data_IF_069805142348
#
_entry.id   IF_069805142348
#
_cell.length_a   1.000
_cell.length_b   1.000
_cell.length_c   1.000
_cell.angle_alpha   90.00
_cell.angle_beta   90.00
_cell.angle_gamma   90.00
#
_symmetry.space_group_name_H-M   'P 1'
#
loop_
_entity.id
_entity.type
_entity.pdbx_description
1 polymer ?
#
# COMPACT_ATOMS: atom_id res chain seq x y z
N UNK A 1 -7.78 5.54 -2.84
CA UNK A 1 -8.55 4.19 -2.64
C UNK A 1 -8.78 2.94 -3.87
N UNK A 2 -8.90 2.04 -3.57
CA UNK A 2 -9.06 0.90 -4.35
C UNK A 2 -9.96 -0.63 -3.63
N UNK A 3 -10.64 -1.11 -4.36
CA UNK A 3 -11.27 -1.96 -4.29
C UNK A 3 -11.26 -3.76 -5.22
N UNK A 4 -11.85 -4.77 -5.04
CA UNK A 4 -11.72 -5.67 -5.80
C UNK A 4 -10.70 -6.43 -5.93
N UNK A 5 -9.78 -6.65 -4.53
CA UNK A 5 -8.35 -7.23 -4.53
C UNK A 5 -8.32 -9.04 -4.20
N UNK A 6 -9.66 -9.54 -4.67
CA UNK A 6 -9.59 -11.01 -4.97
C UNK A 6 -7.78 -11.48 -5.57
N UNK A 7 -7.86 -11.56 -6.22
CA UNK A 7 -6.32 -11.92 -6.93
C UNK A 7 -5.56 -10.86 -6.63
N UNK A 8 -5.58 -8.94 -6.66
CA UNK A 8 -4.67 -8.25 -6.91
C UNK A 8 -4.40 -7.59 -5.81
N UNK A 9 -3.03 -7.34 -5.43
CA UNK A 9 -2.59 -6.80 -4.17
C UNK A 9 -3.01 -5.15 -4.39
N UNK A 10 -3.73 -4.69 -3.43
CA UNK A 10 -3.27 -3.14 -3.10
C UNK A 10 -2.28 -2.80 -2.00
N UNK A 11 -1.64 -1.95 -2.36
CA UNK A 11 -0.73 -1.06 -1.56
C UNK A 11 -0.73 0.48 -1.79
N UNK A 12 -1.11 0.79 -0.45
CA UNK A 12 -1.22 2.24 0.32
C UNK A 12 0.15 2.70 0.54
N UNK A 13 0.71 3.73 -0.01
CA UNK A 13 1.83 4.57 0.58
C UNK A 13 1.85 5.96 0.76
N UNK A 14 1.68 6.37 2.56
CA UNK A 14 1.86 7.26 2.83
C UNK A 14 2.97 8.38 3.17
N UNK A 15 3.36 9.34 3.09
CA UNK A 15 4.39 10.10 3.44
C UNK A 15 4.26 11.21 4.31
N UNK A 16 4.81 11.53 5.85
CA UNK A 16 4.31 11.98 6.43
C UNK A 16 5.57 13.28 6.79
N UNK A 17 5.02 14.72 6.97
CA UNK A 17 5.80 15.51 7.47
C UNK A 17 5.12 16.61 8.19
N UNK A 18 5.32 16.00 9.65
CA UNK A 18 4.87 16.75 11.13
C UNK A 18 5.29 18.43 10.78
N UNK A 19 5.88 18.28 10.99
CA UNK A 19 6.77 19.93 10.78
C UNK A 19 6.26 20.55 10.15
N UNK A 20 5.35 20.61 8.87
CA UNK A 20 5.01 21.13 8.26
C UNK A 20 3.42 20.75 7.83
N UNK A 21 2.72 20.06 8.72
CA UNK A 21 1.43 19.81 8.85
C UNK A 21 1.09 19.04 7.23
N UNK A 22 1.94 18.34 6.38
CA UNK A 22 1.50 17.68 5.41
C UNK A 22 1.90 16.64 5.36
N UNK A 23 0.95 16.08 4.77
CA UNK A 23 0.90 14.06 4.14
C UNK A 23 0.57 14.40 2.87
N UNK A 24 0.72 13.06 2.01
CA UNK A 24 0.99 12.69 1.15
C UNK A 24 0.06 11.46 0.76
N UNK A 25 -0.28 10.79 0.17
CA UNK A 25 -0.72 9.10 -0.02
C UNK A 25 -1.07 8.78 -1.64
N UNK A 26 -0.51 7.85 -1.93
CA UNK A 26 -0.68 7.03 -3.08
C UNK A 26 -1.20 5.83 -2.89
N UNK A 27 -2.79 4.94 -3.12
CA UNK A 27 -3.32 3.40 -3.42
C UNK A 27 -2.63 3.54 -4.50
N UNK A 28 -2.07 2.39 -5.06
CA UNK A 28 -2.06 1.31 -6.27
C UNK A 28 -2.41 0.22 -6.03
N UNK A 29 -3.23 -0.10 -7.02
CA UNK A 29 -3.94 -1.57 -7.48
C UNK A 29 -2.88 -2.06 -8.35
N UNK A 30 -2.76 -3.32 -7.75
CA UNK A 30 -1.28 -4.32 -8.43
C UNK A 30 -2.01 -5.36 -9.13
N UNK A 31 -2.29 -5.82 -10.36
CA UNK A 31 -2.10 -7.19 -10.58
C UNK A 31 -0.76 -7.74 -10.15
N UNK A 32 -1.29 -8.81 -10.35
CA UNK A 32 -0.20 -10.42 -9.61
C UNK A 32 0.95 -10.35 -11.12
N UNK A 33 0.37 -9.64 -12.56
CA UNK A 33 1.34 -10.17 -13.53
C UNK A 33 2.29 -8.87 -13.85
N UNK A 34 1.62 -7.75 -13.13
CA UNK A 34 2.81 -6.61 -13.02
C UNK A 34 4.17 -7.07 -12.77
N UNK A 35 4.77 -6.76 -13.54
CA UNK A 35 5.96 -6.89 -13.00
C UNK A 35 6.90 -5.76 -12.52
N UNK A 36 6.29 -4.46 -13.35
CA UNK A 36 7.12 -2.92 -12.72
C UNK A 36 6.47 -2.76 -11.75
N UNK A 37 5.24 -3.06 -10.74
CA UNK A 37 4.83 -2.34 -9.64
C UNK A 37 5.55 -1.70 -8.60
N UNK A 38 6.49 -3.03 -8.48
CA UNK A 38 7.67 -3.03 -7.41
C UNK A 38 8.71 -1.35 -7.84
N UNK A 39 8.50 -0.88 -9.40
CA UNK A 39 9.48 -0.19 -9.74
C UNK A 39 8.65 1.03 -9.51
N UNK A 40 7.43 1.27 -9.89
CA UNK A 40 6.86 2.55 -9.94
C UNK A 40 6.65 2.75 -7.63
N UNK A 41 6.69 2.01 -7.23
CA UNK A 41 5.97 1.66 -5.91
C UNK A 41 7.26 2.35 -5.17
N UNK A 42 8.37 1.89 -5.83
CA UNK A 42 10.01 2.57 -5.08
C UNK A 42 10.52 4.19 -5.12
N UNK A 43 9.61 4.45 -6.46
CA UNK A 43 10.02 5.45 -7.29
C UNK A 43 9.24 6.82 -6.52
N UNK A 44 7.93 6.26 -6.12
CA UNK A 44 6.79 7.43 -5.46
C UNK A 44 7.78 7.49 -3.95
N UNK A 45 7.96 6.14 -3.23
CA UNK A 45 8.63 6.90 -1.97
C UNK A 45 9.65 6.92 -1.83
N UNK A 46 10.92 7.30 -3.29
CA UNK A 46 12.06 7.92 -2.93
C UNK A 46 11.67 9.41 -3.31
N UNK A 47 10.38 9.50 -3.91
CA UNK A 47 10.32 10.64 -3.99
C UNK A 47 9.43 12.03 -2.90
N UNK A 48 8.98 10.82 -2.79
CA UNK A 48 8.25 10.97 -0.66
C UNK A 48 9.52 11.35 0.11
N UNK A 49 10.68 10.72 -0.09
CA UNK A 49 11.99 10.87 1.14
C UNK A 49 12.50 11.90 0.61
N UNK A 50 12.97 12.67 -1.00
CA UNK A 50 13.62 13.10 -1.50
C UNK A 50 12.57 14.92 -0.97
N UNK A 51 11.83 14.67 -0.83
CA UNK A 51 10.83 15.72 -0.19
C UNK A 51 11.00 16.44 1.18
N UNK A 52 11.30 15.27 1.67
CA UNK A 52 11.56 15.27 3.54
C UNK A 52 10.40 14.09 4.00
N UNK A 53 9.93 13.66 3.10
CA UNK A 53 8.25 12.97 4.32
C UNK A 53 8.73 11.76 4.45
N UNK A 54 8.41 11.60 5.85
CA UNK A 54 8.84 9.71 6.63
C UNK A 54 8.19 9.18 5.65
N UNK A 55 8.05 8.26 4.79
CA UNK A 55 7.08 6.75 4.18
C UNK A 55 7.25 5.88 5.47
N UNK A 56 5.71 5.69 4.64
CA UNK A 56 4.83 4.08 5.37
C UNK A 56 4.06 3.36 4.39
N UNK A 57 3.42 2.55 4.86
CA UNK A 57 2.48 1.88 3.68
C UNK A 57 2.02 1.04 4.29
N UNK A 58 0.93 0.23 3.46
CA UNK A 58 0.24 -0.84 4.04
C UNK A 58 -0.44 -1.45 2.70
N UNK A 59 -0.52 -2.93 2.94
CA UNK A 59 -0.51 -4.08 2.12
C UNK A 59 -2.08 -4.29 2.11
N UNK A 60 -2.60 -4.57 1.29
CA UNK A 60 -4.57 -5.54 1.53
C UNK A 60 -4.37 -6.24 0.37
N UNK A 61 -5.22 -7.63 0.37
CA UNK A 61 -5.95 -7.91 -0.67
C UNK A 61 -5.09 -9.62 -0.97
N UNK A 62 -5.45 -9.89 -2.24
CA UNK A 62 -4.58 -10.93 -2.80
C UNK A 62 -5.61 -12.19 -2.34
N UNK A 63 -4.57 -13.67 -2.86
CA UNK A 63 -5.55 -14.55 -2.79
C UNK A 63 -4.14 -15.73 -2.53
N UNK A 64 -4.38 -16.45 -1.26
CA UNK A 64 -3.33 -17.33 -0.45
C UNK A 64 -3.29 -18.35 -1.52
N UNK A 65 -4.58 -18.74 -2.34
CA UNK A 65 -4.23 -20.06 -3.07
C UNK A 65 -3.71 -20.13 -4.36
N UNK A 66 -3.59 -18.35 -4.76
CA UNK A 66 -3.01 -17.99 -6.45
C UNK A 66 -1.44 -17.85 -5.62
N UNK A 67 -0.46 -18.44 -7.02
CA UNK A 67 0.77 -18.67 -6.37
C UNK A 67 1.41 -17.33 -6.70
N UNK A 68 0.67 -16.67 -7.99
CA UNK A 68 1.00 -15.46 -8.99
C UNK A 68 0.38 -14.19 -7.58
N UNK A 69 -0.39 -14.30 -6.97
CA UNK A 69 -0.56 -13.54 -5.59
C UNK A 69 0.13 -13.24 -4.73
N UNK A 70 0.50 -14.71 -4.52
CA UNK A 70 1.45 -14.80 -3.35
C UNK A 70 2.83 -13.97 -3.55
N UNK A 71 3.28 -14.70 -4.81
CA UNK A 71 4.52 -14.03 -5.37
C UNK A 71 4.62 -12.48 -5.17
N UNK A 72 3.31 -11.92 -5.61
CA UNK A 72 3.35 -10.85 -6.28
C UNK A 72 3.39 -9.83 -4.47
N UNK A 73 2.77 -10.28 -3.68
CA UNK A 73 2.96 -9.83 -1.89
C UNK A 73 4.23 -9.72 -1.17
N UNK A 74 5.20 -10.86 -1.83
CA UNK A 74 6.19 -11.37 -1.21
C UNK A 74 6.88 -10.44 -1.98
N UNK A 75 7.30 -10.04 -3.39
CA UNK A 75 8.08 -8.84 -3.94
C UNK A 75 7.69 -7.58 -3.70
N UNK A 76 6.46 -7.23 -2.96
CA UNK A 76 5.99 -5.83 -2.89
C UNK A 76 6.64 -6.02 -1.10
N UNK A 77 6.65 -6.38 -0.20
CA UNK A 77 6.93 -6.97 0.98
C UNK A 77 8.82 -6.27 1.02
N UNK A 78 9.49 -7.33 0.29
CA UNK A 78 10.73 -7.57 0.12
C UNK A 78 11.26 -5.66 -0.50
N UNK A 79 10.15 -5.49 -1.71
CA UNK A 79 10.51 -4.10 -1.75
C UNK A 79 10.90 -3.19 -0.94
N UNK A 80 9.62 -3.08 0.12
CA UNK A 80 9.28 -1.99 1.13
C UNK A 80 10.26 -2.39 2.30
N UNK A 81 11.04 -3.54 2.80
CA UNK A 81 11.76 -3.98 3.66
C UNK A 81 12.88 -3.51 3.13
N UNK A 82 13.45 -3.92 1.91
CA UNK A 82 14.48 -3.31 0.92
C UNK A 82 14.90 -1.68 1.30
N UNK A 83 13.78 -1.32 1.16
CA UNK A 83 13.96 0.25 1.55
C UNK A 83 13.46 1.05 2.85
N UNK A 84 13.73 -0.12 3.73
CA UNK A 84 12.96 0.52 5.13
C UNK A 84 11.91 1.28 5.44
N UNK A 85 11.15 1.03 4.46
CA UNK A 85 9.50 1.27 5.15
C UNK A 85 8.97 0.37 5.94
N UNK A 86 8.12 1.17 6.99
CA UNK A 86 7.59 1.11 7.81
C UNK A 86 6.33 -0.06 7.62
N UNK A 87 5.73 -1.37 7.46
CA UNK A 87 4.33 -0.95 6.97
C UNK A 87 3.41 -1.46 8.16
N UNK A 88 2.66 -0.47 8.23
CA UNK A 88 1.32 -0.33 9.41
C UNK A 88 0.56 -1.73 9.53
N UNK A 89 0.18 -2.16 8.64
CA UNK A 89 -0.33 -3.30 8.52
C UNK A 89 -0.66 -4.09 7.21
N UNK A 90 -0.20 -5.94 7.09
CA UNK A 90 -0.18 -6.51 5.98
C UNK A 90 -1.27 -7.62 6.29
N UNK A 91 -2.18 -7.54 5.73
CA UNK A 91 -3.74 -7.96 5.72
C UNK A 91 -4.19 -8.58 4.50
N UNK A 92 -3.24 -9.69 4.19
CA UNK A 92 -2.89 -10.44 2.44
C UNK A 92 -3.25 -12.09 2.57
N UNK A 93 -4.05 -12.36 1.16
CA UNK A 93 -4.23 -13.66 1.36
C UNK A 93 -5.77 -13.58 1.58
N UNK A 94 -6.52 -12.77 2.05
CA UNK A 94 -7.55 -12.64 2.72
C UNK A 94 -8.58 -11.88 1.39
N UNK A 95 -8.14 -11.19 0.63
CA UNK A 95 -9.01 -10.69 -0.31
C UNK A 95 -9.58 -10.71 -1.06
N UNK A 96 -9.89 -12.47 -1.12
CA UNK A 96 -11.22 -12.96 -1.56
C UNK A 96 -12.07 -13.09 -0.75
N UNK A 97 -12.01 -13.33 0.48
CA UNK A 97 -12.99 -14.01 1.70
C UNK A 97 -13.84 -13.03 2.36
N UNK A 98 -13.74 -11.86 2.48
CA UNK A 98 -13.56 -10.65 3.53
C UNK A 98 -14.37 -9.22 2.97
N UNK A 99 -15.06 -9.55 1.96
CA UNK A 99 -15.38 -8.11 1.59
C UNK A 99 -14.85 -7.23 0.44
N UNK A 100 -14.17 -7.63 -0.74
CA UNK A 100 -13.81 -7.47 -2.21
C UNK A 100 -12.03 -6.50 -1.57
N UNK A 101 -11.79 -6.40 -0.18
CA UNK A 101 -10.71 -6.13 -0.22
C UNK A 101 -10.28 -4.77 -0.26
N UNK A 102 -11.25 -3.53 0.16
CA UNK A 102 -11.35 -2.19 0.29
C UNK A 102 -9.77 -1.81 0.89
N UNK A 103 -9.16 -0.84 0.09
CA UNK A 103 -7.96 -0.13 0.74
C UNK A 103 -7.96 1.12 0.37
N UNK A 104 -7.83 1.93 1.33
CA UNK A 104 -7.47 3.51 0.93
C UNK A 104 -6.72 4.08 1.93
N UNK A 105 -6.58 5.61 1.80
CA UNK A 105 -5.60 6.90 2.50
C UNK A 105 -6.32 7.69 2.15
N UNK A 106 -6.14 7.84 4.03
CA UNK A 106 -6.98 9.42 4.01
C UNK A 106 -5.76 10.44 4.59
N UNK A 107 -5.07 11.69 4.61
CA UNK A 107 -4.41 12.30 4.86
C UNK A 107 -5.58 13.33 5.55
N UNK A 108 -4.63 13.62 6.86
CA UNK A 108 -5.74 14.22 7.90
C UNK A 108 -4.86 15.63 7.84
N UNK A 109 -5.59 16.54 8.70
CA UNK A 109 -5.60 18.01 8.56
C UNK A 109 -3.91 18.17 9.20
N UNK A 110 -3.65 17.37 10.30
CA UNK A 110 -2.41 17.87 10.56
C UNK A 110 -1.15 17.22 10.02
N UNK A 111 -1.45 16.80 8.84
CA UNK A 111 -0.14 16.06 7.56
C UNK A 111 -0.12 14.40 7.82
N UNK A 112 -0.74 14.14 9.50
CA UNK A 112 -0.85 12.12 8.90
C UNK A 112 -1.41 11.60 7.96
N UNK A 113 -1.14 10.37 7.73
CA UNK A 113 -1.48 9.63 6.80
C UNK A 113 -2.14 7.96 7.60
N UNK A 114 -3.71 8.11 7.14
CA UNK A 114 -4.18 6.77 8.21
C UNK A 114 -5.21 5.76 6.84
N UNK A 115 -4.33 4.50 7.31
CA UNK A 115 -4.88 3.69 6.33
C UNK A 115 -6.03 2.75 6.45
N UNK A 116 -6.85 3.07 5.09
CA UNK A 116 -8.56 2.08 5.84
C UNK A 116 -8.58 0.87 5.02
N UNK A 117 -8.95 0.10 5.83
CA UNK A 117 -9.86 -1.21 5.01
C UNK A 117 -11.22 -1.22 4.74
N UNK A 118 -12.09 -0.61 5.49
CA UNK A 118 -13.37 -0.13 5.75
C UNK A 118 -14.38 0.41 4.54
N UNK A 119 -15.06 0.43 4.00
CA UNK A 119 -15.63 1.65 3.27
C UNK A 119 -17.32 1.38 4.54
N UNK A 120 -17.64 2.73 4.84
CA UNK A 120 -18.82 3.33 5.61
C UNK A 120 -19.75 3.16 4.31
N UNK A 121 -21.08 2.90 4.53
CA UNK A 121 -21.99 2.63 3.90
C UNK A 121 -23.16 3.88 4.14
#
# INVERSE_FOLDING_TARGET
MTDGMDLCVGVAVGGEKPSQNAGKARVFHVMPENRRAQWEIKSYIESLRSQGYAAKAAIHGGDSSSRSSVSKIQAIEATLGAMDVPIEFSSTGAGANNGNGPLGAVVEENGTVRFVTNLVK
#
